data_IF_522048858361
#
_entry.id   IF_522048858361
#
_cell.length_a   1.000
_cell.length_b   1.000
_cell.length_c   1.000
_cell.angle_alpha   90.00
_cell.angle_beta   90.00
_cell.angle_gamma   90.00
#
_symmetry.space_group_name_H-M   'P 1'
#
loop_
_entity.id
_entity.type
_entity.pdbx_description
1 polymer ?
#
# COMPACT_ATOMS: atom_id res chain seq x y z
N UNK A 1 -27.87 5.91 -17.32
CA UNK A 1 -26.95 5.72 -16.54
C UNK A 1 -27.14 5.62 -16.07
N UNK A 2 -26.89 5.52 -15.54
CA UNK A 2 -26.58 5.69 -15.40
C UNK A 2 -25.63 5.29 -14.82
N UNK A 3 -25.38 5.97 -14.92
CA UNK A 3 -24.14 5.81 -14.89
C UNK A 3 -24.20 5.04 -13.39
N UNK A 4 -23.91 4.36 -12.92
CA UNK A 4 -23.52 3.64 -11.93
C UNK A 4 -22.48 4.61 -11.56
N UNK A 5 -22.47 5.22 -10.41
CA UNK A 5 -21.31 5.95 -9.72
C UNK A 5 -20.52 4.75 -9.40
N UNK A 6 -18.84 5.06 -9.85
CA UNK A 6 -18.16 4.05 -8.97
C UNK A 6 -18.06 3.78 -7.46
N UNK A 7 -18.55 2.39 -7.02
CA UNK A 7 -18.44 2.38 -6.04
C UNK A 7 -17.05 1.91 -5.08
N UNK A 8 -16.81 2.97 -3.86
CA UNK A 8 -15.25 2.96 -3.30
C UNK A 8 -15.24 1.70 -2.69
N UNK A 9 -14.43 0.60 -2.99
CA UNK A 9 -14.49 -0.64 -1.60
C UNK A 9 -13.10 -0.58 -1.20
N UNK A 10 -12.91 -1.08 -0.39
CA UNK A 10 -11.56 -1.90 0.39
C UNK A 10 -10.73 -2.12 -0.64
N UNK A 11 -9.46 -2.02 -0.51
CA UNK A 11 -8.93 -1.86 -1.34
C UNK A 11 -7.23 -2.07 -1.18
N UNK A 12 -6.50 -3.27 -1.63
CA UNK A 12 -4.88 -3.24 -1.41
C UNK A 12 -4.31 -3.58 -2.78
N UNK A 13 -3.89 -2.91 -3.80
CA UNK A 13 -3.68 -3.50 -5.26
C UNK A 13 -2.30 -3.87 -5.29
N UNK A 14 -1.80 -4.81 -6.17
CA UNK A 14 -0.23 -5.36 -6.21
C UNK A 14 0.14 -4.20 -6.37
N UNK A 15 1.41 -3.48 -5.95
CA UNK A 15 2.09 -2.48 -6.33
C UNK A 15 2.72 -3.06 -8.07
N UNK A 16 3.18 -1.52 -8.44
CA UNK A 16 3.58 -1.45 -9.92
C UNK A 16 4.81 -0.55 -9.99
N UNK A 17 5.65 -1.15 -11.09
CA UNK A 17 6.47 -1.92 -11.49
C UNK A 17 6.19 -3.31 -9.92
N UNK A 18 6.61 -4.36 -10.64
CA UNK A 18 6.89 -5.59 -9.30
C UNK A 18 7.57 -7.21 -10.23
N UNK A 19 8.75 -6.81 -9.89
CA UNK A 19 9.43 -6.23 -9.25
C UNK A 19 9.78 -4.66 -9.83
N UNK A 20 10.59 -4.20 -8.67
CA UNK A 20 10.85 -2.56 -8.91
C UNK A 20 11.81 -2.11 -8.65
N UNK A 21 12.50 -0.86 -9.10
CA UNK A 21 14.21 -0.70 -9.01
C UNK A 21 13.87 0.86 -8.98
N UNK A 22 14.02 1.70 -8.19
CA UNK A 22 14.29 1.56 -6.83
C UNK A 22 12.88 2.04 -6.04
N UNK A 23 11.70 2.65 -7.13
CA UNK A 23 10.27 2.93 -6.58
C UNK A 23 9.11 1.81 -7.36
N UNK A 24 8.68 1.90 -6.48
CA UNK A 24 7.38 1.46 -7.28
C UNK A 24 5.85 2.02 -6.28
N UNK A 25 4.66 2.03 -7.33
CA UNK A 25 3.04 2.45 -6.50
C UNK A 25 2.65 1.73 -5.96
N UNK A 26 2.00 2.08 -4.77
CA UNK A 26 1.03 0.95 -3.96
C UNK A 26 -0.30 1.74 -4.08
N UNK A 27 -1.00 1.06 -4.34
CA UNK A 27 -2.33 2.07 -4.62
C UNK A 27 -3.53 1.60 -4.01
N UNK A 28 -4.52 2.03 -3.12
CA UNK A 28 -5.04 1.16 -2.45
C UNK A 28 -6.28 2.72 -2.54
N UNK A 29 -7.74 2.15 -1.72
CA UNK A 29 -9.42 2.36 -1.62
C UNK A 29 -9.88 2.23 -0.07
N UNK A 30 -10.32 2.79 0.22
CA UNK A 30 -11.59 3.21 1.08
C UNK A 30 -12.53 4.17 0.71
N UNK A 31 -13.85 3.20 1.08
CA UNK A 31 -14.91 3.53 1.36
C UNK A 31 -15.28 5.05 2.31
N UNK A 32 -14.75 4.78 3.22
CA UNK A 32 -15.32 6.10 4.08
C UNK A 32 -13.88 6.45 4.89
N UNK A 33 -13.73 7.63 5.56
CA UNK A 33 -13.13 8.38 6.25
C UNK A 33 -12.63 7.22 7.32
N UNK A 34 -11.58 6.72 7.28
CA UNK A 34 -10.82 5.80 8.24
C UNK A 34 -9.48 6.83 8.19
N UNK A 35 -8.69 6.57 9.81
CA UNK A 35 -7.49 6.16 10.08
C UNK A 35 -6.48 4.98 9.28
N UNK A 36 -6.03 5.74 8.21
CA UNK A 36 -4.89 4.00 7.42
C UNK A 36 -3.62 4.28 7.98
N UNK A 37 -3.58 3.20 7.83
CA UNK A 37 -1.91 2.95 8.20
C UNK A 37 -1.21 1.75 7.26
N UNK A 38 -0.69 2.26 6.36
CA UNK A 38 0.46 1.75 5.66
C UNK A 38 2.30 1.21 6.08
N UNK A 39 2.59 -0.06 5.90
CA UNK A 39 3.87 -0.24 6.73
C UNK A 39 4.26 -1.23 5.77
N UNK A 40 5.62 -0.82 5.71
CA UNK A 40 6.24 -2.37 5.00
C UNK A 40 7.35 -2.50 6.07
N UNK A 41 7.42 -4.61 5.93
CA UNK A 41 7.95 -5.10 6.91
C UNK A 41 8.96 -5.59 5.67
N UNK A 42 10.01 -6.27 6.50
CA UNK A 42 11.25 -7.21 5.99
C UNK A 42 10.30 -8.52 5.56
N UNK A 43 11.02 -9.56 5.24
CA UNK A 43 10.59 -11.35 5.50
C UNK A 43 10.46 -11.71 7.29
N UNK A 44 11.29 -11.08 7.67
CA UNK A 44 11.62 -11.70 9.40
C UNK A 44 10.53 -10.61 10.06
N UNK A 45 9.70 -9.59 9.58
CA UNK A 45 8.57 -9.11 10.38
C UNK A 45 9.03 -8.41 10.71
N UNK A 46 9.54 -7.45 10.79
CA UNK A 46 10.80 -6.07 10.93
C UNK A 46 9.94 -4.99 10.48
N UNK A 47 9.72 -3.88 10.91
CA UNK A 47 9.20 -2.68 10.30
C UNK A 47 10.26 -1.83 10.20
N UNK A 48 10.55 -1.35 8.46
CA UNK A 48 11.38 -1.04 7.76
C UNK A 48 10.73 0.18 7.55
N UNK A 49 9.78 1.04 7.46
CA UNK A 49 9.22 2.18 6.56
C UNK A 49 7.72 2.11 7.16
N UNK A 50 7.49 2.96 7.65
CA UNK A 50 5.87 3.25 7.80
C UNK A 50 5.77 4.68 6.67
N UNK A 51 4.50 4.19 5.97
CA UNK A 51 4.34 5.02 4.96
C UNK A 51 3.31 5.84 4.62
N UNK A 52 2.04 5.43 5.25
CA UNK A 52 1.30 6.32 5.72
C UNK A 52 0.52 5.81 7.26
N UNK A 53 0.25 6.73 7.92
CA UNK A 53 -0.27 6.70 9.28
C UNK A 53 -0.90 8.11 10.17
N UNK A 54 -2.40 8.23 9.25
CA UNK A 54 -3.41 9.69 9.41
C UNK A 54 -4.22 9.05 8.62
N UNK A 55 -5.49 9.45 9.32
CA UNK A 55 -7.17 10.06 8.74
C UNK A 55 -6.93 9.95 7.40
N UNK A 56 -7.69 9.41 6.60
CA UNK A 56 -8.06 9.52 4.68
C UNK A 56 -9.42 9.97 4.47
N UNK A 57 -9.72 10.85 3.86
CA UNK A 57 -11.08 10.34 3.39
C UNK A 57 -11.46 9.20 2.59
N UNK A 58 -12.53 9.12 2.25
CA UNK A 58 -13.23 8.35 1.28
C UNK A 58 -12.21 8.41 0.09
N UNK A 59 -11.75 7.57 -0.74
CA UNK A 59 -11.70 7.75 -1.90
C UNK A 59 -10.20 6.98 -2.62
N UNK A 60 -9.63 6.88 -3.61
CA UNK A 60 -8.47 6.05 -4.37
C UNK A 60 -7.03 6.80 -3.88
N UNK A 61 -5.97 6.35 -3.47
CA UNK A 61 -5.12 6.64 -3.66
C UNK A 61 -3.83 5.92 -4.03
N UNK A 62 -2.76 6.49 -4.46
CA UNK A 62 -1.79 6.24 -4.60
C UNK A 62 -0.42 6.43 -3.90
N UNK A 63 0.71 5.55 -3.67
CA UNK A 63 2.27 6.42 -2.72
C UNK A 63 3.06 5.35 -3.32
N UNK A 64 4.17 6.70 -3.55
CA UNK A 64 5.79 5.97 -4.45
C UNK A 64 6.27 5.20 -3.18
N UNK A 65 6.61 4.56 -2.93
CA UNK A 65 7.27 3.74 -2.40
C UNK A 65 8.62 3.86 -2.74
N UNK A 66 10.00 4.66 -2.06
CA UNK A 66 11.01 4.26 -3.03
C UNK A 66 12.51 3.78 -1.73
N UNK A 67 12.73 2.60 -2.27
CA UNK A 67 13.71 1.73 -1.16
C UNK A 67 14.69 1.45 -1.54
N UNK A 68 15.67 2.78 -2.13
CA UNK A 68 16.64 3.25 -2.15
C UNK A 68 17.50 3.08 -1.10
N UNK A 69 17.23 2.97 -0.12
CA UNK A 69 17.80 2.68 1.05
C UNK A 69 17.80 1.51 1.94
N UNK A 70 17.07 0.56 1.60
CA UNK A 70 16.99 -0.84 1.90
C UNK A 70 17.55 -1.90 0.85
N UNK A 71 18.06 -2.63 1.69
CA UNK A 71 18.71 -4.15 0.72
C UNK A 71 17.99 -4.59 -0.59
N UNK A 72 18.09 -5.17 -1.35
CA UNK A 72 17.29 -5.87 -2.46
C UNK A 72 16.96 -6.73 -1.47
N UNK A 73 15.68 -7.07 -1.54
CA UNK A 73 15.03 -8.17 -1.04
C UNK A 73 13.40 -8.53 -1.63
N UNK A 74 12.90 -9.36 -0.57
CA UNK A 74 11.43 -9.28 -0.66
C UNK A 74 10.67 -8.51 0.44
N UNK A 75 9.58 -7.66 0.14
CA UNK A 75 8.77 -6.97 1.40
C UNK A 75 7.70 -7.04 1.56
N UNK A 76 6.99 -7.13 2.57
CA UNK A 76 5.26 -7.10 2.73
C UNK A 76 4.90 -5.61 2.68
N UNK A 77 3.80 -5.07 2.57
CA UNK A 77 3.34 -3.95 2.61
C UNK A 77 1.90 -4.29 2.92
N UNK A 78 1.49 -3.76 4.30
CA UNK A 78 0.50 -4.02 5.08
C UNK A 78 -0.45 -3.01 5.17
N UNK A 79 -2.20 -3.12 4.65
CA UNK A 79 -2.72 -1.71 4.68
C UNK A 79 -3.65 -1.95 6.09
N UNK A 80 -3.93 -1.04 6.99
CA UNK A 80 -4.70 -1.34 8.20
C UNK A 80 -5.68 -0.11 7.88
N UNK A 81 -7.18 -0.36 7.84
CA UNK A 81 -8.08 0.95 7.56
C UNK A 81 -9.45 0.36 8.24
N UNK A 82 -9.68 0.96 9.46
CA UNK A 82 -10.83 0.16 10.05
C UNK A 82 -10.36 -1.56 9.87
N UNK A 83 -11.56 -2.12 9.75
CA UNK A 83 -11.44 -3.56 10.26
C UNK A 83 -11.01 -4.33 9.18
N UNK A 84 -10.77 -3.54 7.87
CA UNK A 84 -9.94 -4.09 6.15
C UNK A 84 -8.28 -4.53 6.50
N UNK A 85 -7.63 -4.99 6.60
CA UNK A 85 -6.60 -5.77 6.68
C UNK A 85 -6.11 -6.49 5.46
N UNK A 86 -5.21 -5.83 4.92
CA UNK A 86 -4.26 -7.02 3.36
C UNK A 86 -2.60 -6.03 3.25
N UNK A 87 -2.45 -7.61 3.08
CA UNK A 87 -0.93 -7.64 2.66
C UNK A 87 -0.60 -8.34 1.41
N UNK A 88 0.34 -7.17 0.54
CA UNK A 88 0.45 -7.99 -0.69
C UNK A 88 2.59 -7.46 -0.48
N UNK A 89 3.36 -8.44 -1.58
CA UNK A 89 4.56 -9.24 -1.31
C UNK A 89 4.98 -8.36 -2.68
N UNK A 90 6.10 -7.54 -2.38
CA UNK A 90 6.66 -6.82 -3.31
C UNK A 90 8.30 -7.17 -3.13
N UNK A 91 8.73 -6.93 -4.12
CA UNK A 91 10.20 -7.37 -4.71
C UNK A 91 11.06 -6.12 -5.15
N UNK A 92 12.39 -6.29 -3.96
CA UNK A 92 12.87 -5.37 -4.61
C UNK A 92 14.23 -5.78 -5.15
N UNK A 93 14.50 -5.71 -6.50
CA UNK A 93 16.08 -5.87 -6.91
C UNK A 93 16.58 -4.39 -7.62
N UNK A 94 17.63 -4.23 -7.20
CA UNK A 94 18.67 -3.68 -7.88
C UNK A 94 19.73 -4.03 -8.38
#
# INVERSE_FOLDING_TARGET
>A
MSDTPTELTYSLKQNFPNPFNPSTDIKFSIPQSEFVNLTVYNLIGQKVAVLINENKSAGNYSYRFDASALPAGVYVAKISAGTFNKTIKMIYLK
#
